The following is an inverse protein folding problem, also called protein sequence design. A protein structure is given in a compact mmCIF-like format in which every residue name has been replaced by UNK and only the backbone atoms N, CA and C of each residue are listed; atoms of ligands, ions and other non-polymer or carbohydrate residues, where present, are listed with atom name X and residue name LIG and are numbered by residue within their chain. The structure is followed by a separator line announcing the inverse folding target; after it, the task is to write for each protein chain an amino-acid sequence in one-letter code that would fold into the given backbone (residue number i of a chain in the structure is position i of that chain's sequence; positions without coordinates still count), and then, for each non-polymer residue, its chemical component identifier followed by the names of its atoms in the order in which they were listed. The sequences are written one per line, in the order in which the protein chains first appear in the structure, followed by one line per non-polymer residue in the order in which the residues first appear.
data_IF_002941883580
#
_entry.id   IF_002941883580
#
_cell.length_a   1.000
_cell.length_b   1.000
_cell.length_c   1.000
_cell.angle_alpha   90.00
_cell.angle_beta   90.00
_cell.angle_gamma   90.00
#
_symmetry.space_group_name_H-M   'P 1'
#
loop_
_entity.id
_entity.type
_entity.pdbx_description
1 polymer ?
#
# COMPACT_ATOMS: atom_id res chain seq x y z
N UNK A 1 28.42 -6.48 6.73
CA UNK A 1 27.48 -5.22 6.13
C UNK A 1 28.57 -4.16 4.50
N UNK A 2 27.51 -4.40 3.83
CA UNK A 2 28.76 -3.40 2.47
C UNK A 2 28.72 -2.29 2.97
N UNK A 3 29.88 -1.24 2.83
CA UNK A 3 29.75 0.45 3.47
C UNK A 3 29.53 0.85 2.21
N UNK A 4 28.78 0.72 1.52
CA UNK A 4 28.66 1.53 0.17
C UNK A 4 27.56 1.94 -0.03
N UNK A 5 26.43 1.77 0.98
CA UNK A 5 25.20 2.15 0.59
C UNK A 5 25.26 3.74 1.24
N UNK A 6 25.55 4.06 1.44
CA UNK A 6 25.79 6.15 1.82
C UNK A 6 24.97 6.87 -0.03
N UNK A 7 26.13 6.51 -1.04
CA UNK A 7 26.30 6.86 -2.29
C UNK A 7 25.38 6.26 -3.28
N UNK A 8 24.92 4.74 -2.86
CA UNK A 8 24.49 4.14 -4.22
C UNK A 8 23.08 3.79 -3.94
N UNK A 9 22.16 4.63 -2.89
CA UNK A 9 20.21 4.41 -2.56
C UNK A 9 20.47 2.43 -1.81
N UNK A 10 19.64 2.44 -1.22
CA UNK A 10 19.18 1.01 -0.68
C UNK A 10 18.58 0.20 -1.44
N UNK A 11 18.98 -0.87 -1.56
CA UNK A 11 18.97 -1.80 -2.59
C UNK A 11 18.25 -2.95 -2.26
N UNK A 12 16.40 -3.61 -3.04
CA UNK A 12 16.14 -4.25 -2.84
C UNK A 12 16.61 -5.67 -4.04
N UNK A 13 16.38 -6.90 -3.31
CA UNK A 13 16.88 -7.88 -4.64
C UNK A 13 15.30 -8.95 -3.77
N UNK A 14 14.78 -9.23 -5.21
CA UNK A 14 13.86 -10.34 -5.02
C UNK A 14 14.57 -11.76 -4.98
N UNK A 15 13.37 -12.54 -3.77
CA UNK A 15 14.00 -14.20 -4.40
C UNK A 15 13.74 -15.13 -5.66
N UNK A 16 14.70 -14.94 -6.01
CA UNK A 16 14.52 -15.87 -7.75
C UNK A 16 15.00 -17.19 -7.28
N UNK A 17 14.27 -17.87 -7.98
CA UNK A 17 15.03 -19.81 -7.99
C UNK A 17 15.81 -20.15 -8.61
N UNK A 18 17.15 -18.97 -9.19
CA UNK A 18 17.85 -18.98 -9.79
C UNK A 18 19.21 -19.41 -8.91
N UNK A 19 19.50 -19.15 -7.70
CA UNK A 19 20.10 -19.55 -6.23
C UNK A 19 19.57 -20.97 -5.53
N UNK A 20 19.27 -21.95 -6.99
CA UNK A 20 19.34 -23.57 -6.03
C UNK A 20 20.83 -23.77 -5.35
N UNK A 21 20.54 -23.59 -3.97
CA UNK A 21 21.89 -23.45 -2.83
C UNK A 21 21.71 -22.30 -1.97
N UNK A 22 21.00 -20.82 -1.58
CA UNK A 22 20.64 -20.32 -0.40
C UNK A 22 19.18 -20.44 -0.02
N UNK A 23 19.29 -20.76 1.28
CA UNK A 23 18.04 -21.14 2.00
C UNK A 23 17.93 -19.59 2.19
N UNK A 24 16.67 -18.72 1.70
CA UNK A 24 16.04 -17.41 1.72
C UNK A 24 15.59 -17.72 3.35
N UNK A 25 15.87 -16.53 4.57
CA UNK A 25 15.47 -16.53 5.34
C UNK A 25 14.63 -15.26 5.45
N UNK A 26 13.35 -15.26 6.13
CA UNK A 26 12.74 -13.97 6.49
C UNK A 26 13.91 -13.14 7.35
N UNK A 27 15.12 -12.42 7.08
CA UNK A 27 15.49 -11.02 8.10
C UNK A 27 14.44 -10.48 8.90
N UNK A 28 14.38 -10.43 9.74
CA UNK A 28 13.58 -9.16 10.69
C UNK A 28 14.30 -8.02 11.16
N UNK A 29 14.39 -6.58 10.10
CA UNK A 29 14.52 -5.72 10.54
C UNK A 29 13.25 -5.18 11.64
N UNK A 30 14.11 -5.10 12.30
CA UNK A 30 12.83 -4.01 13.43
C UNK A 30 12.48 -3.03 13.09
N UNK A 31 11.68 -2.18 12.14
CA UNK A 31 11.33 -0.96 11.43
C UNK A 31 10.73 -0.25 12.98
N UNK A 32 11.06 1.17 12.82
CA UNK A 32 10.48 1.88 13.91
C UNK A 32 9.19 2.22 14.78
N UNK A 33 8.33 1.23 14.22
CA UNK A 33 7.36 1.31 14.45
C UNK A 33 6.51 -0.60 15.06
N UNK A 34 7.72 -1.38 14.83
CA UNK A 34 6.90 -2.67 15.59
C UNK A 34 6.58 -3.64 14.11
N UNK A 35 6.11 -3.18 13.13
CA UNK A 35 6.10 -4.23 12.00
C UNK A 35 7.19 -4.74 11.60
N UNK A 36 7.08 -6.07 11.44
CA UNK A 36 7.82 -6.99 11.11
C UNK A 36 7.70 -6.96 9.62
N UNK A 37 8.90 -6.73 8.73
CA UNK A 37 9.30 -5.96 7.39
C UNK A 37 10.04 -7.62 7.19
N UNK A 38 9.68 -8.16 6.51
CA UNK A 38 10.65 -9.44 5.73
C UNK A 38 11.48 -9.30 5.15
N UNK A 39 13.07 -9.22 5.60
CA UNK A 39 14.01 -8.51 4.60
C UNK A 39 14.94 -9.83 4.23
N UNK A 40 14.76 -9.94 2.89
CA UNK A 40 15.61 -11.09 2.20
C UNK A 40 17.21 -11.00 2.49
N UNK A 41 17.83 -11.81 2.91
CA UNK A 41 19.18 -11.66 3.59
C UNK A 41 20.02 -12.51 2.75
N UNK A 42 20.53 -12.58 1.16
CA UNK A 42 21.71 -13.72 1.05
C UNK A 42 21.90 -13.99 2.08
N UNK A 43 22.09 -15.63 2.99
CA UNK A 43 23.50 -16.07 3.08
C UNK A 43 24.62 -16.08 2.26
N UNK A 44 25.83 -15.71 2.84
CA UNK A 44 27.23 -15.98 1.86
C UNK A 44 27.88 -17.57 1.72
N UNK A 45 26.77 -18.07 0.89
CA UNK A 45 27.56 -18.95 -0.29
C UNK A 45 26.35 -19.06 -2.03
N UNK A 46 27.29 -19.16 -2.18
CA UNK A 46 26.26 -19.19 -4.16
C UNK A 46 27.10 -20.76 -4.40
N UNK A 47 26.26 -21.72 -3.91
CA UNK A 47 27.07 -22.28 -5.28
C UNK A 47 25.70 -22.92 -5.90
N UNK A 48 26.21 -23.66 -7.21
CA UNK A 48 25.64 -23.62 -8.90
C UNK A 48 23.98 -23.85 -9.01
N UNK A 49 23.53 -22.54 -8.54
CA UNK A 49 22.38 -22.46 -9.93
C UNK A 49 22.56 -21.68 -11.16
N UNK A 50 21.43 -22.03 -12.33
CA UNK A 50 21.33 -21.91 -13.29
C UNK A 50 21.73 -20.71 -14.18
N UNK A 51 22.31 -20.56 -15.02
CA UNK A 51 23.09 -19.43 -16.14
C UNK A 51 21.97 -18.52 -16.21
N UNK A 52 20.69 -18.49 -16.85
CA UNK A 52 20.40 -17.74 -17.31
C UNK A 52 19.87 -16.19 -16.35
N UNK A 53 19.02 -17.10 -15.21
CA UNK A 53 19.14 -16.19 -13.91
C UNK A 53 20.10 -15.24 -13.42
N UNK A 54 21.17 -15.83 -13.36
CA UNK A 54 22.30 -15.33 -13.08
C UNK A 54 23.04 -14.29 -13.96
N UNK A 55 22.90 -14.58 -15.26
CA UNK A 55 23.08 -13.62 -16.31
C UNK A 55 22.56 -12.48 -16.24
N UNK A 56 20.91 -12.66 -16.03
CA UNK A 56 20.24 -11.25 -16.11
C UNK A 56 20.45 -10.27 -14.47
N UNK A 57 20.50 -11.10 -13.68
CA UNK A 57 21.00 -10.35 -12.17
C UNK A 57 22.15 -9.47 -12.22
N UNK A 58 23.29 -10.42 -12.80
CA UNK A 58 24.56 -10.17 -13.34
C UNK A 58 25.15 -8.74 -14.12
N UNK A 59 23.92 -8.57 -14.94
CA UNK A 59 23.09 -7.60 -16.35
C UNK A 59 22.69 -6.22 -15.41
N UNK A 60 21.59 -6.67 -14.83
CA UNK A 60 20.94 -5.43 -13.88
C UNK A 60 21.87 -5.02 -12.99
N UNK A 61 22.72 -5.78 -12.39
CA UNK A 61 24.12 -5.31 -11.71
C UNK A 61 25.19 -4.64 -12.54
N UNK A 62 25.40 -5.22 -13.80
CA UNK A 62 26.42 -4.48 -14.13
C UNK A 62 25.93 -3.73 -15.89
N UNK A 63 24.66 -3.19 -15.96
CA UNK A 63 24.68 -2.09 -16.64
C UNK A 63 25.58 -1.10 -15.79
N UNK A 64 26.80 -0.88 -16.15
CA UNK A 64 28.00 0.03 -15.82
C UNK A 64 27.31 0.79 -14.31
N UNK A 65 27.87 0.37 -13.25
CA UNK A 65 28.28 1.47 -12.54
C UNK A 65 28.31 2.68 -12.67
N UNK A 66 27.63 3.52 -13.09
CA UNK A 66 26.67 4.64 -13.15
C UNK A 66 26.40 5.37 -12.41
N UNK A 67 26.63 6.26 -11.38
CA UNK A 67 25.21 6.81 -10.59
C UNK A 67 23.97 6.75 -11.09
N UNK A 68 23.30 6.75 -10.47
CA UNK A 68 21.65 6.37 -10.64
C UNK A 68 21.15 7.38 -11.64
N UNK A 69 22.37 9.12 -11.79
CA UNK A 69 22.23 9.32 -12.84
C UNK A 69 23.34 10.37 -13.32
N UNK A 70 24.49 9.76 -14.19
CA UNK A 70 25.59 11.29 -14.62
C UNK A 70 24.56 12.49 -14.85
N UNK A 71 24.51 13.34 -13.78
CA UNK A 71 23.53 14.35 -14.22
C UNK A 71 22.42 15.36 -13.39
N UNK A 72 22.34 14.41 -12.29
CA UNK A 72 21.80 15.09 -11.28
C UNK A 72 22.75 15.77 -10.35
N UNK A 73 22.05 17.38 -10.45
CA UNK A 73 23.21 18.20 -9.74
C UNK A 73 22.84 18.38 -8.12
N UNK A 74 23.92 18.24 -7.14
CA UNK A 74 24.04 18.72 -5.92
C UNK A 74 22.94 19.72 -5.82
N UNK A 75 22.53 20.23 -4.49
CA UNK A 75 21.21 20.81 -4.33
C UNK A 75 20.78 21.79 -5.05
N UNK A 76 19.81 21.96 -6.00
CA UNK A 76 19.36 23.05 -5.71
C UNK A 76 17.89 23.09 -5.55
N UNK A 77 17.07 24.30 -4.97
CA UNK A 77 16.06 24.44 -3.95
C UNK A 77 14.73 23.15 -4.28
N UNK A 78 14.96 23.03 -5.82
CA UNK A 78 14.03 22.02 -5.80
C UNK A 78 13.26 20.60 -5.32
N UNK A 79 14.49 20.17 -4.07
CA UNK A 79 14.46 18.93 -3.34
C UNK A 79 13.06 19.04 -2.35
N UNK A 80 12.45 20.29 -2.05
CA UNK A 80 11.80 19.77 -0.84
C UNK A 80 10.08 19.64 -1.50
N UNK A 81 9.98 18.84 -2.89
CA UNK A 81 8.85 18.05 -3.11
C UNK A 81 9.16 16.73 -3.51
N UNK A 82 10.18 16.11 -3.31
CA UNK A 82 10.78 14.39 -3.73
C UNK A 82 10.79 14.14 -2.30
N UNK A 83 9.90 12.69 -1.92
CA UNK A 83 10.57 12.23 -0.91
C UNK A 83 11.71 11.29 -1.31
N UNK A 84 11.43 10.64 -2.49
CA UNK A 84 12.08 9.43 -2.76
C UNK A 84 12.11 9.60 -3.80
N UNK A 85 13.53 8.57 -4.87
CA UNK A 85 13.81 8.42 -6.15
C UNK A 85 13.79 6.80 -6.44
N UNK A 86 13.15 5.75 -7.21
CA UNK A 86 13.53 4.65 -7.58
C UNK A 86 13.84 4.23 -8.66
N UNK A 87 14.30 2.95 -8.89
CA UNK A 87 14.76 2.19 -10.07
C UNK A 87 14.33 1.02 -9.77
N UNK A 88 13.38 0.32 -10.80
CA UNK A 88 13.16 -1.18 -10.52
C UNK A 88 13.05 -2.29 -11.90
N UNK A 89 13.96 -3.11 -11.73
CA UNK A 89 14.37 -3.87 -13.21
C UNK A 89 13.76 -5.28 -13.13
N UNK A 90 13.78 -5.82 -14.18
CA UNK A 90 13.72 -6.77 -14.63
C UNK A 90 14.52 -7.98 -13.65
N UNK A 91 15.51 -7.27 -13.31
CA UNK A 91 16.79 -8.66 -12.70
C UNK A 91 16.05 -8.96 -11.02
N UNK A 92 14.72 -8.26 -11.07
CA UNK A 92 14.70 -8.37 -9.54
C UNK A 92 15.17 -7.45 -8.50
N UNK A 93 15.87 -6.41 -8.92
CA UNK A 93 16.39 -5.59 -8.04
C UNK A 93 15.11 -4.02 -8.32
N UNK A 94 15.29 -3.46 -6.72
CA UNK A 94 14.44 -2.49 -6.67
C UNK A 94 15.81 -1.66 -5.89
N UNK A 95 16.17 -0.22 -6.06
CA UNK A 95 16.71 0.66 -5.89
C UNK A 95 16.27 1.37 -5.17
N UNK A 96 16.30 2.10 -4.32
CA UNK A 96 15.25 3.43 -3.75
C UNK A 96 16.85 4.75 -3.06
N UNK A 97 16.55 6.05 -3.28
CA UNK A 97 17.36 6.56 -2.43
C UNK A 97 16.13 8.19 -2.08
N UNK A 98 16.61 8.81 -1.40
CA UNK A 98 17.81 8.47 -0.28
C UNK A 98 17.78 6.83 0.61
N UNK A 99 18.44 6.39 1.18
CA UNK A 99 18.35 5.71 2.19
C UNK A 99 17.48 6.02 2.99
N UNK A 100 17.56 6.85 3.93
CA UNK A 100 16.44 7.16 4.60
C UNK A 100 14.91 6.81 4.34
N UNK A 101 14.72 6.95 3.04
CA UNK A 101 13.70 6.87 2.41
C UNK A 101 13.04 5.04 2.03
N UNK A 102 14.24 4.42 2.19
CA UNK A 102 14.22 3.10 2.53
C UNK A 102 13.24 2.30 3.63
N UNK A 103 13.61 2.92 4.61
CA UNK A 103 12.61 2.54 5.81
C UNK A 103 11.23 2.46 5.70
N UNK A 104 10.90 3.78 4.76
CA UNK A 104 9.25 3.90 4.62
C UNK A 104 8.72 3.41 3.56
N UNK A 105 9.77 2.58 2.88
CA UNK A 105 8.82 2.01 1.58
C UNK A 105 8.58 0.43 1.88
N UNK A 106 6.99 0.75 1.56
CA UNK A 106 5.96 0.13 1.80
C UNK A 106 5.81 -0.91 0.86
N UNK A 107 6.14 -0.91 -0.65
CA UNK A 107 6.02 -1.29 -1.67
C UNK A 107 6.64 -2.54 -1.90
N UNK A 108 6.24 -3.61 -2.42
CA UNK A 108 6.59 -4.89 -3.15
C UNK A 108 7.96 -5.09 -3.34
N UNK A 109 9.25 -5.94 -2.49
CA UNK A 109 10.66 -6.03 -3.19
C UNK A 109 10.39 -6.79 -4.47
N UNK A 110 9.97 -7.71 -4.72
CA UNK A 110 9.82 -8.56 -6.24
C UNK A 110 8.83 -7.39 -6.70
N UNK A 111 9.48 -6.57 -8.57
CA UNK A 111 8.98 -5.92 -9.12
C UNK A 111 7.87 -7.01 -9.81
N UNK A 112 8.31 -8.15 -9.91
CA UNK A 112 6.71 -8.53 -11.04
C UNK A 112 5.71 -8.74 -10.18
N UNK A 113 5.71 -8.68 -8.50
CA UNK A 113 4.49 -8.60 -7.57
C UNK A 113 3.96 -7.05 -7.65
N UNK A 114 4.90 -6.46 -7.26
CA UNK A 114 4.61 -5.10 -7.65
C UNK A 114 3.73 -4.11 -8.20
N UNK A 115 2.83 -3.29 -7.76
CA UNK A 115 1.95 -3.08 -9.04
C UNK A 115 2.01 -2.12 -10.08
N UNK A 116 2.63 -1.09 -9.17
CA UNK A 116 3.17 0.41 -9.84
C UNK A 116 4.38 -0.19 -11.44
N UNK A 117 5.12 -1.52 -10.90
CA UNK A 117 6.10 -2.11 -11.93
C UNK A 117 4.95 -2.93 -13.12
N UNK A 118 3.70 -3.56 -12.95
CA UNK A 118 3.09 -4.13 -14.18
C UNK A 118 2.33 -2.93 -14.75
N UNK A 119 1.71 -1.96 -14.00
CA UNK A 119 1.26 -1.09 -14.39
C UNK A 119 1.58 0.09 -15.57
N UNK A 120 3.26 0.31 -15.02
CA UNK A 120 3.81 1.03 -16.19
C UNK A 120 4.75 0.35 -17.44
N UNK A 121 4.79 -0.93 -17.00
CA UNK A 121 4.63 -1.79 -18.06
C UNK A 121 3.76 -1.45 -19.42
N UNK A 122 2.44 -2.11 -18.72
CA UNK A 122 1.18 -2.11 -19.71
C UNK A 122 0.90 -0.93 -20.03
N UNK A 123 1.08 0.36 -19.66
CA UNK A 123 0.44 2.08 -19.89
C UNK A 123 1.92 2.87 -20.27
N UNK A 124 1.38 3.79 -20.80
CA UNK A 124 2.30 4.57 -21.83
C UNK A 124 1.68 5.75 -20.78
N UNK A 125 2.87 6.46 -20.51
CA UNK A 125 2.74 7.33 -19.95
C UNK A 125 3.43 7.34 -18.30
N UNK A 126 3.08 8.22 -17.10
CA UNK A 126 3.22 8.22 -15.63
C UNK A 126 1.97 8.04 -15.01
N UNK A 127 2.38 6.66 -14.23
CA UNK A 127 1.27 5.98 -12.87
C UNK A 127 1.48 6.88 -12.26
N UNK A 128 0.24 7.42 -11.54
CA UNK A 128 0.48 7.46 -10.27
C UNK A 128 -0.26 6.08 -9.07
N UNK A 129 0.60 6.35 -8.19
CA UNK A 129 -0.10 5.07 -6.97
C UNK A 129 -0.26 5.92 -5.52
N UNK A 130 -1.47 6.28 -5.27
CA UNK A 130 -1.46 7.03 -3.98
C UNK A 130 -1.43 5.83 -3.36
N UNK A 131 -1.19 6.05 -1.86
CA UNK A 131 -0.56 5.56 -0.81
C UNK A 131 -2.40 4.90 -0.39
N UNK A 132 -2.23 3.45 -0.45
CA UNK A 132 -3.52 2.41 -0.10
C UNK A 132 -4.06 3.10 1.54
N UNK A 133 -5.21 3.22 2.13
CA UNK A 133 -5.41 3.57 3.39
C UNK A 133 -7.10 2.69 3.59
N UNK A 134 -6.02 1.87 4.75
CA UNK A 134 -7.63 1.15 5.44
C UNK A 134 -8.62 2.30 6.12
N UNK A 135 -9.56 2.08 5.92
CA UNK A 135 -10.61 2.96 6.82
C UNK A 135 -10.49 2.63 8.21
N UNK A 136 -9.90 2.30 8.90
CA UNK A 136 -9.66 1.90 10.31
C UNK A 136 -8.48 2.54 10.84
N UNK A 137 -7.48 3.11 9.97
CA UNK A 137 -6.64 4.01 10.50
C UNK A 137 -6.50 5.42 10.63
N UNK A 138 -6.89 5.20 12.39
CA UNK A 138 -7.25 6.85 13.06
C UNK A 138 -6.19 7.98 11.81
N UNK A 139 -6.76 9.08 12.15
CA UNK A 139 -5.86 10.06 11.62
C UNK A 139 -4.79 11.07 12.40
N UNK A 140 -4.13 10.07 13.62
CA UNK A 140 -3.51 10.37 14.46
C UNK A 140 -2.43 10.60 13.89
N UNK A 141 -2.18 9.16 13.04
CA UNK A 141 -0.33 8.75 12.13
C UNK A 141 -0.56 10.57 11.14
N UNK A 142 -1.44 10.75 10.61
CA UNK A 142 -1.14 12.18 9.59
C UNK A 142 -0.18 13.61 10.13
N UNK A 143 -0.21 13.46 11.70
CA UNK A 143 0.64 14.76 12.06
C UNK A 143 2.17 14.75 12.21
N UNK A 144 2.72 13.06 11.74
CA UNK A 144 3.92 12.40 11.60
C UNK A 144 4.83 12.27 10.47
N UNK A 145 3.57 11.69 9.99
CA UNK A 145 4.41 10.82 9.01
C UNK A 145 3.94 11.63 7.55
N UNK A 146 4.98 12.12 6.27
CA UNK A 146 4.55 12.97 4.98
C UNK A 146 4.09 11.89 4.25
N UNK A 147 2.55 11.88 3.55
CA UNK A 147 2.00 11.41 2.75
C UNK A 147 2.95 11.12 1.27
N UNK A 148 3.14 10.08 0.91
CA UNK A 148 3.87 9.95 -0.31
C UNK A 148 2.97 9.61 -1.50
N UNK A 149 2.93 10.46 -2.64
CA UNK A 149 2.19 9.54 -3.73
C UNK A 149 3.85 8.76 -4.87
N UNK A 150 3.44 7.96 -5.18
CA UNK A 150 4.33 7.08 -6.21
C UNK A 150 4.11 7.43 -7.40
N UNK A 151 4.88 7.65 -8.28
CA UNK A 151 4.88 8.38 -9.49
C UNK A 151 5.81 7.30 -10.90
N UNK A 152 5.65 6.57 -11.75
CA UNK A 152 6.28 5.57 -12.39
C UNK A 152 6.01 5.52 -13.58
N UNK A 153 6.98 5.26 -14.80
CA UNK A 153 7.33 5.21 -15.85
C UNK A 153 8.14 4.11 -16.33
N UNK A 154 7.65 3.57 -17.30
CA UNK A 154 8.63 1.83 -17.69
C UNK A 154 9.78 3.03 -18.74
N UNK A 155 11.04 2.85 -18.94
CA UNK A 155 11.92 3.10 -19.63
C UNK A 155 11.91 2.20 -20.97
N UNK A 156 11.76 2.96 -21.71
CA UNK A 156 11.36 1.94 -23.46
C UNK A 156 12.42 3.09 -23.85
N UNK A 157 13.14 1.40 -24.74
CA UNK A 157 14.50 1.56 -25.71
C UNK A 157 14.17 0.50 -26.39
N UNK A 158 14.38 1.32 -27.65
CA UNK A 158 14.69 0.95 -29.48
C UNK A 158 16.26 0.21 -29.51
N UNK A 159 16.12 -0.59 -29.54
CA UNK A 159 17.19 -1.59 -29.74
C UNK A 159 17.13 -2.14 -31.40
N UNK A 160 17.42 -1.92 -32.52
CA UNK A 160 17.82 -2.65 -33.67
C UNK A 160 16.31 -2.74 -34.37
N UNK A 161 15.53 -1.85 -34.06
CA UNK A 161 14.38 -1.93 -34.42
C UNK A 161 12.90 -2.44 -33.93
N UNK A 162 13.19 -3.00 -32.60
CA UNK A 162 12.49 -3.96 -31.45
C UNK A 162 12.83 -2.63 -30.14
N UNK A 163 11.38 -2.69 -29.65
CA UNK A 163 11.13 -1.56 -28.29
C UNK A 163 10.67 -3.22 -27.34
N UNK A 164 11.73 -2.42 -26.49
CA UNK A 164 12.28 -3.54 -25.30
C UNK A 164 11.99 -2.45 -23.71
N UNK A 165 11.64 -3.14 -22.77
CA UNK A 165 11.10 -2.39 -21.70
C UNK A 165 11.94 -2.39 -20.03
N UNK A 166 13.08 -2.49 -20.01
CA UNK A 166 14.36 -3.55 -19.29
C UNK A 166 13.91 -3.03 -17.83
N UNK A 167 13.30 -1.73 -17.34
CA UNK A 167 13.28 -0.98 -15.97
C UNK A 167 11.80 -0.01 -15.80
N UNK A 168 11.77 -0.20 -14.36
CA UNK A 168 10.54 1.20 -14.55
C UNK A 168 11.14 1.52 -13.35
N UNK A 169 11.14 3.43 -13.81
CA UNK A 169 11.69 4.20 -13.00
C UNK A 169 10.46 4.93 -12.39
N UNK A 170 10.60 6.35 -10.95
CA UNK A 170 10.06 6.34 -10.46
C UNK A 170 10.56 7.35 -9.29
N UNK A 171 9.67 8.00 -8.84
CA UNK A 171 9.70 9.24 -7.45
C UNK A 171 8.55 8.75 -6.83
N UNK A 172 8.58 9.14 -5.25
CA UNK A 172 7.62 9.21 -4.25
C UNK A 172 7.67 10.69 -4.67
N UNK A 173 6.60 11.52 -4.37
CA UNK A 173 5.81 12.58 -4.30
C UNK A 173 4.87 13.25 -2.79
N UNK A 174 5.94 14.20 -2.23
CA UNK A 174 5.31 14.48 -1.18
C UNK A 174 4.09 14.91 -1.20
N UNK A 175 3.07 14.99 -0.82
CA UNK A 175 1.24 14.98 -1.60
C UNK A 175 0.93 16.39 -0.72
N UNK A 176 1.74 17.02 0.22
CA UNK A 176 1.26 18.21 0.69
C UNK A 176 2.06 19.62 -0.34
N UNK A 177 3.11 19.42 -0.90
CA UNK A 177 3.96 20.31 -2.04
C UNK A 177 3.52 20.13 -3.14
N UNK A 178 2.97 19.20 -3.63
CA UNK A 178 2.16 18.60 -4.99
C UNK A 178 0.65 19.37 -4.48
N UNK A 179 0.05 19.29 -3.44
CA UNK A 179 -1.29 19.27 -3.74
C UNK A 179 -1.51 21.08 -3.92
N UNK A 180 -0.44 21.93 -3.34
CA UNK A 180 -0.21 23.52 -3.73
C UNK A 180 -0.10 23.53 -5.57
N UNK A 181 0.69 22.39 -5.69
CA UNK A 181 1.19 23.00 -7.24
C UNK A 181 0.25 22.71 -7.82
N UNK A 182 -0.48 21.45 -7.51
CA UNK A 182 -1.43 21.37 -8.45
C UNK A 182 -2.69 22.43 -8.07
N UNK A 183 -3.02 22.82 -7.29
CA UNK A 183 -3.61 24.25 -7.65
C UNK A 183 -3.54 25.74 -7.99
N UNK A 184 -2.37 25.76 -8.51
CA UNK A 184 -1.43 26.75 -9.15
C UNK A 184 -2.11 25.95 -10.93
N UNK A 185 -1.51 24.74 -10.78
CA UNK A 185 -2.05 24.31 -12.78
C UNK A 185 -2.95 23.97 -12.92
N UNK A 186 -3.71 23.55 -11.96
CA UNK A 186 -5.67 23.52 -12.34
C UNK A 186 -5.89 25.06 -12.08
N UNK A 187 -5.25 25.95 -11.70
CA UNK A 187 -5.80 27.26 -11.88
C UNK A 187 -6.03 27.99 -13.22
N UNK A 188 -6.34 29.03 -13.43
CA UNK A 188 -6.22 29.92 -14.77
C UNK A 188 -4.93 30.79 -14.69
N UNK A 189 -4.23 30.87 -13.39
CA UNK A 189 -2.96 31.28 -13.12
C UNK A 189 -1.80 30.51 -13.49
N UNK A 190 -0.73 30.85 -14.16
CA UNK A 190 0.42 30.34 -14.19
C UNK A 190 1.76 30.33 -12.78
N UNK A 191 1.64 31.55 -12.16
CA UNK A 191 2.45 31.89 -11.29
C UNK A 191 1.55 32.37 -10.26
N UNK A 192 2.17 32.24 -9.08
CA UNK A 192 1.47 32.94 -7.59
C UNK A 192 1.50 34.22 -7.76
N UNK A 193 2.06 35.13 -8.25
CA UNK A 193 2.49 36.65 -8.57
C UNK A 193 1.45 37.35 -9.84
N UNK A 194 0.83 38.48 -9.85
CA UNK A 194 -0.58 38.49 -10.04
C UNK A 194 -0.04 38.98 -11.72
N UNK A 195 1.23 39.08 -12.26
CA UNK A 195 1.87 38.96 -13.37
C UNK A 195 1.87 37.94 -14.54
N UNK A 196 0.94 36.91 -13.95
CA UNK A 196 1.12 35.46 -15.32
C UNK A 196 0.31 35.69 -16.30
N UNK A 197 0.40 35.35 -17.48
CA UNK A 197 -0.85 35.54 -18.53
C UNK A 197 -1.81 34.31 -18.17
N UNK A 198 -2.88 35.21 -17.96
CA UNK A 198 -4.68 34.43 -17.72
C UNK A 198 -4.51 33.71 -18.99
N UNK A 199 -5.04 31.98 -18.69
CA UNK A 199 -5.35 31.46 -19.90
C UNK A 199 -6.87 32.39 -20.86
N UNK A 200 -7.79 32.55 -19.76
CA UNK A 200 -9.07 32.81 -20.16
C UNK A 200 -8.60 34.35 -21.03
N UNK A 201 -9.62 34.78 -21.81
CA UNK A 201 -9.76 36.26 -22.38
C UNK A 201 -10.30 36.71 -21.13
N UNK A 202 -10.41 38.10 -21.13
CA UNK A 202 -10.55 38.60 -20.25
C UNK A 202 -11.75 39.03 -20.34
N UNK A 203 -12.73 38.89 -21.48
CA UNK A 203 -14.17 38.87 -21.68
C UNK A 203 -14.97 37.91 -20.82
N UNK A 204 -14.52 37.00 -20.81
CA UNK A 204 -15.09 35.52 -20.31
C UNK A 204 -14.96 35.46 -18.61
N UNK A 205 -15.45 35.65 -17.56
CA UNK A 205 -15.50 35.22 -16.64
C UNK A 205 -15.17 33.88 -16.70
N UNK A 206 -14.20 33.49 -15.72
CA UNK A 206 -13.43 32.22 -15.64
C UNK A 206 -14.18 31.27 -14.78
N UNK A 207 -15.72 30.77 -14.92
CA UNK A 207 -16.10 30.32 -14.12
C UNK A 207 -15.78 28.89 -13.37
N UNK A 208 -14.75 28.30 -14.47
CA UNK A 208 -14.18 27.33 -13.77
C UNK A 208 -12.67 26.87 -13.42
N UNK A 209 -12.52 28.26 -12.41
CA UNK A 209 -11.06 27.79 -11.73
C UNK A 209 -10.69 27.43 -10.69
N UNK A 210 -10.09 26.54 -10.56
CA UNK A 210 -9.81 25.69 -9.68
C UNK A 210 -8.74 26.49 -8.25
N UNK A 211 -9.03 27.90 -8.41
CA UNK A 211 -8.15 28.71 -7.56
C UNK A 211 -8.04 28.22 -5.89
N UNK A 212 -6.65 28.26 -5.22
CA UNK A 212 -6.84 27.44 -4.00
C UNK A 212 -7.66 28.24 -2.72
N UNK A 213 -8.19 29.23 -3.29
CA UNK A 213 -9.36 29.61 -1.94
C UNK A 213 -10.26 29.81 -2.12
N UNK A 214 -10.92 29.22 -3.61
CA UNK A 214 -12.38 29.24 -3.92
C UNK A 214 -12.94 27.73 -3.17
N UNK A 215 -13.98 27.46 -1.98
CA UNK A 215 -14.45 26.33 -1.78
C UNK A 215 -15.28 26.28 -2.59
N UNK A 216 -15.86 26.85 -3.38
CA UNK A 216 -17.42 26.92 -3.74
C UNK A 216 -17.04 25.44 -4.94
N UNK A 217 -15.67 25.27 -5.90
CA UNK A 217 -15.30 24.46 -6.86
C UNK A 217 -14.35 23.24 -6.23
N UNK A 218 -14.56 22.18 -6.42
CA UNK A 218 -13.49 20.85 -5.88
C UNK A 218 -12.83 20.49 -7.65
N UNK A 219 -11.82 20.45 -7.64
CA UNK A 219 -10.64 20.13 -8.61
C UNK A 219 -10.08 18.50 -8.08
N UNK A 220 -9.96 17.64 -8.27
CA UNK A 220 -9.04 16.60 -8.37
C UNK A 220 -8.50 15.77 -9.55
N UNK A 221 -7.65 15.12 -9.39
CA UNK A 221 -6.89 14.72 -10.15
C UNK A 221 -6.57 13.18 -9.69
N UNK A 222 -7.32 12.33 -10.89
CA UNK A 222 -7.92 10.95 -10.47
C UNK A 222 -6.99 9.77 -11.48
N UNK A 223 -6.39 8.62 -11.38
CA UNK A 223 -5.73 8.08 -11.70
C UNK A 223 -6.36 7.11 -12.93
N UNK A 224 -5.69 5.89 -13.74
CA UNK A 224 -6.54 5.30 -14.73
C UNK A 224 -7.46 4.00 -13.96
N UNK A 225 -6.50 3.62 -12.52
CA UNK A 225 -7.88 3.21 -11.46
C UNK A 225 -8.85 3.54 -11.03
N UNK A 226 -9.12 4.56 -10.93
CA UNK A 226 -9.97 5.49 -10.40
C UNK A 226 -9.94 5.54 -9.34
N UNK A 227 -9.15 5.99 -8.80
CA UNK A 227 -8.19 6.68 -7.25
C UNK A 227 -7.95 8.00 -7.67
N UNK A 228 -8.49 8.34 -6.33
CA UNK A 228 -7.91 10.19 -5.90
C UNK A 228 -6.49 9.98 -5.66
N UNK A 229 -5.86 10.70 -6.29
CA UNK A 229 -4.32 11.48 -6.34
C UNK A 229 -4.63 12.45 -5.87
N UNK A 230 -5.12 13.70 -5.60
CA UNK A 230 -5.15 15.27 -5.55
C UNK A 230 -6.41 15.52 -5.55
N UNK A 231 -6.44 16.47 -4.48
CA UNK A 231 -7.79 17.47 -4.41
C UNK A 231 -7.05 18.87 -4.12
N UNK A 232 -7.92 19.94 -4.81
CA UNK A 232 -7.77 21.24 -4.05
C UNK A 232 -8.26 21.37 -2.99
N UNK A 233 -8.67 20.68 -2.37
CA UNK A 233 -9.33 20.59 -0.82
C UNK A 233 -8.83 20.26 0.18
N UNK A 234 -8.01 20.65 0.82
CA UNK A 234 -7.45 20.30 2.47
C UNK A 234 -8.28 18.65 2.98
N UNK A 235 -9.66 19.59 3.11
CA UNK A 235 -10.80 18.49 3.69
C UNK A 235 -10.19 17.13 2.83
N UNK A 236 -10.02 17.06 1.53
CA UNK A 236 -9.66 15.44 0.73
C UNK A 236 -8.72 15.07 1.14
N UNK A 237 -7.76 15.28 1.52
CA UNK A 237 -6.51 15.01 1.70
C UNK A 237 -6.76 13.85 2.59
N UNK A 238 -7.47 13.35 3.66
CA UNK A 238 -7.99 11.99 3.86
C UNK A 238 -8.61 10.96 2.93
N UNK A 239 -8.72 11.48 1.58
CA UNK A 239 -9.62 10.74 0.72
C UNK A 239 -8.68 10.48 -0.01
N UNK A 240 -7.74 10.98 -0.44
CA UNK A 240 -6.24 10.32 -1.05
C UNK A 240 -6.42 9.08 -0.97
N UNK A 241 -6.54 8.26 -2.15
CA UNK A 241 -6.03 6.48 -2.13
C UNK A 241 -7.01 6.11 -2.18
N UNK A 242 -7.94 6.42 -1.85
CA UNK A 242 -9.75 5.92 -1.79
C UNK A 242 -10.29 5.52 -3.33
N UNK A 243 -11.16 4.79 -3.48
CA UNK A 243 -11.09 4.74 -4.74
C UNK A 243 -12.49 5.61 -4.92
N UNK A 244 -12.64 6.19 -6.10
CA UNK A 244 -13.70 7.65 -6.23
C UNK A 244 -14.60 7.14 -5.75
N UNK A 245 -15.61 6.54 -6.25
CA UNK A 245 -16.62 5.91 -6.13
C UNK A 245 -17.25 6.04 -4.38
N UNK A 246 -16.10 5.83 -3.52
CA UNK A 246 -16.30 6.31 -1.93
C UNK A 246 -16.13 7.72 -1.74
N UNK A 247 -15.68 8.48 -2.55
CA UNK A 247 -15.57 10.25 -2.55
C UNK A 247 -17.19 10.85 -3.28
N UNK A 248 -17.11 10.19 -4.32
CA UNK A 248 -17.97 10.61 -5.32
C UNK A 248 -19.03 9.74 -6.19
N UNK A 249 -19.67 9.05 -5.47
CA UNK A 249 -20.33 8.00 -6.47
C UNK A 249 -20.88 8.65 -7.99
N UNK A 250 -21.73 9.40 -7.76
CA UNK A 250 -22.17 10.49 -8.89
C UNK A 250 -21.78 10.46 -9.63
N UNK A 251 -20.09 11.68 -9.65
CA UNK A 251 -19.51 11.43 -10.33
C UNK A 251 -18.73 10.47 -11.18
N UNK A 252 -18.61 9.67 -10.54
CA UNK A 252 -18.27 8.42 -10.90
C UNK A 252 -18.87 7.66 -11.55
N UNK A 253 -20.09 7.58 -11.62
CA UNK A 253 -21.33 6.90 -12.49
C UNK A 253 -20.98 8.00 -13.72
N UNK A 254 -21.49 9.09 -13.20
CA UNK A 254 -21.60 9.65 -14.52
C UNK A 254 -20.15 9.61 -15.55
N UNK A 255 -19.03 9.38 -15.24
CA UNK A 255 -18.19 8.68 -15.82
C UNK A 255 -17.84 7.77 -16.57
N UNK A 256 -18.24 6.53 -15.60
CA UNK A 256 -18.55 5.48 -16.04
C UNK A 256 -19.87 5.26 -17.40
N UNK A 257 -20.73 6.19 -17.06
CA UNK A 257 -22.05 6.42 -18.42
C UNK A 257 -21.66 7.08 -19.62
N UNK A 258 -20.45 7.76 -19.69
CA UNK A 258 -19.62 8.36 -20.35
C UNK A 258 -18.27 8.32 -20.87
N UNK A 259 -18.39 6.80 -21.02
CA UNK A 259 -17.27 5.82 -21.47
C UNK A 259 -15.87 6.45 -21.07
N UNK A 260 -15.77 7.28 -19.99
CA UNK A 260 -14.07 7.18 -19.65
C UNK A 260 -13.76 6.32 -19.39
N UNK A 261 -14.47 5.58 -18.31
CA UNK A 261 -13.54 4.76 -17.65
C UNK A 261 -14.89 3.00 -18.01
N UNK A 262 -14.00 2.29 -18.59
CA UNK A 262 -14.72 0.82 -18.74
C UNK A 262 -14.22 -0.01 -17.31
N UNK A 263 -15.31 -0.83 -16.95
CA UNK A 263 -14.94 -1.75 -15.54
C UNK A 263 -15.26 -3.11 -15.99
N UNK A 264 -14.41 -3.72 -15.23
CA UNK A 264 -13.63 -5.76 -15.59
C UNK A 264 -14.17 -6.05 -13.98
N UNK A 265 -14.86 -7.25 -14.42
CA UNK A 265 -15.32 -8.24 -13.06
C UNK A 265 -14.77 -9.18 -13.31
N UNK A 266 -13.83 -9.63 -12.25
CA UNK A 266 -13.50 -11.21 -11.90
C UNK A 266 -13.81 -11.54 -10.63
N UNK A 267 -13.66 -12.71 -10.80
CA UNK A 267 -13.97 -14.00 -9.61
C UNK A 267 -13.08 -14.56 -9.12
N UNK A 268 -12.32 -14.22 -7.73
CA UNK A 268 -11.62 -14.36 -6.99
C UNK A 268 -11.85 -16.00 -6.18
N UNK A 269 -11.31 -17.53 -6.70
CA UNK A 269 -12.05 -18.77 -6.09
C UNK A 269 -11.33 -18.86 -4.86
N UNK A 270 -10.27 -18.34 -4.70
CA UNK A 270 -9.21 -18.73 -3.77
C UNK A 270 -9.02 -17.46 -2.34
N UNK A 271 -9.89 -17.09 -2.12
CA UNK A 271 -10.02 -16.04 -1.44
C UNK A 271 -10.36 -16.67 0.10
N UNK A 272 -9.86 -15.41 1.05
CA UNK A 272 -10.83 -15.71 2.62
C UNK A 272 -11.62 -14.78 2.96
N UNK A 273 -12.99 -15.02 3.44
CA UNK A 273 -13.74 -14.02 4.41
C UNK A 273 -13.96 -14.27 5.41
N UNK A 274 -14.33 -13.30 6.32
CA UNK A 274 -15.35 -13.46 7.61
C UNK A 274 -15.85 -14.49 7.67
N UNK A 275 -16.47 -15.44 8.21
CA UNK A 275 -17.38 -16.05 8.49
C UNK A 275 -18.73 -15.47 8.89
N UNK A 276 -19.76 -15.50 7.75
CA UNK A 276 -21.05 -14.82 8.35
C UNK A 276 -21.54 -15.16 9.19
N UNK A 277 -22.05 -14.43 10.13
CA UNK A 277 -22.58 -14.27 11.48
C UNK A 277 -23.84 -16.26 11.00
N UNK A 278 -23.28 -17.13 12.13
CA UNK A 278 -24.63 -18.21 11.32
C UNK A 278 -25.45 -17.91 12.11
N UNK A 279 -27.07 -17.48 11.08
CA UNK A 279 -28.18 -17.87 12.08
C UNK A 279 -28.51 -19.06 12.29
N UNK A 280 -27.93 -19.78 13.47
CA UNK A 280 -28.16 -20.90 14.13
C UNK A 280 -29.63 -19.82 15.37
N UNK A 281 -30.55 -19.99 15.01
CA UNK A 281 -31.33 -20.92 15.51
C UNK A 281 -31.20 -22.61 15.83
N UNK A 282 -30.32 -22.85 16.85
CA UNK A 282 -29.83 -24.06 16.93
C UNK A 282 -30.42 -24.53 17.81
N UNK A 283 -31.15 -25.36 17.81
CA UNK A 283 -32.43 -26.15 18.49
C UNK A 283 -31.44 -26.79 19.64
N UNK A 284 -31.09 -26.34 20.91
CA UNK A 284 -30.28 -26.52 21.74
C UNK A 284 -30.52 -27.98 22.13
N UNK A 285 -29.58 -29.49 22.45
CA UNK A 285 -30.54 -30.78 22.52
C UNK A 285 -31.20 -30.29 23.84
N UNK A 286 -32.63 -30.58 23.87
CA UNK A 286 -33.10 -31.11 25.60
C UNK A 286 -32.69 -32.24 26.10
N UNK A 287 -31.92 -32.30 26.67
CA UNK A 287 -31.10 -33.46 27.46
C UNK A 287 -30.94 -33.09 28.77
N UNK A 288 -32.08 -33.39 29.57
CA UNK A 288 -31.41 -33.02 31.18
C UNK A 288 -30.88 -34.36 31.27
N UNK A 289 -29.20 -34.22 32.26
CA UNK A 289 -28.70 -35.27 32.60
C UNK A 289 -29.16 -35.61 33.75
N UNK A 290 -29.21 -36.85 34.22
CA UNK A 290 -29.57 -37.44 35.45
C UNK A 290 -27.83 -37.65 35.94
N UNK A 291 -27.57 -37.09 37.16
CA UNK A 291 -25.99 -37.65 37.17
C UNK A 291 -26.42 -39.19 38.12
N UNK A 292 -25.52 -39.97 38.20
CA UNK A 292 -25.22 -40.82 38.40
C UNK A 292 -24.77 -40.98 40.17
N UNK A 293 -25.15 -42.61 41.07
CA UNK A 293 -23.71 -42.57 41.95
C UNK A 293 -22.43 -42.43 41.78
N UNK A 294 -22.17 -42.67 40.65
CA UNK A 294 -20.53 -42.86 40.31
C UNK A 294 -20.25 -41.48 40.04
N UNK A 295 -21.25 -40.81 39.45
CA UNK A 295 -20.87 -39.48 39.03
C UNK A 295 -20.38 -38.02 40.32
N UNK A 296 -21.32 -38.11 41.56
CA UNK A 296 -21.14 -37.68 42.96
C UNK A 296 -19.83 -38.40 43.29
N UNK A 297 -20.03 -39.81 43.63
CA UNK A 297 -18.26 -39.81 44.01
C UNK A 297 -16.85 -39.30 43.29
N UNK A 298 -17.32 -39.59 41.65
CA UNK A 298 -16.15 -38.90 40.65
C UNK A 298 -16.10 -37.32 41.73
N UNK A 299 -16.72 -36.82 41.38
CA UNK A 299 -16.87 -35.56 41.89
C UNK A 299 -16.36 -34.60 43.55
N UNK A 300 -16.61 -36.06 44.07
CA UNK A 300 -16.31 -35.86 45.70
C UNK A 300 -14.63 -36.32 46.00
N UNK A 301 -14.25 -37.23 44.80
CA UNK A 301 -12.97 -37.07 44.95
C UNK A 301 -12.29 -36.54 44.42
N UNK A 302 -12.25 -35.83 43.29
CA UNK A 302 -12.15 -34.77 42.10
C UNK A 302 -12.01 -33.58 43.64
N UNK A 303 -12.97 -33.16 44.01
CA UNK A 303 -12.49 -31.88 44.90
C UNK A 303 -11.81 -32.44 46.01
N UNK A 304 -11.98 -33.66 46.76
CA UNK A 304 -10.81 -33.86 47.75
C UNK A 304 -9.48 -33.75 47.22
N UNK A 305 -9.34 -34.26 46.41
CA UNK A 305 -7.95 -34.55 45.57
C UNK A 305 -7.85 -32.52 45.24
N UNK A 306 -8.64 -32.17 45.01
CA UNK A 306 -8.11 -30.50 44.36
C UNK A 306 -8.02 -29.55 46.06
N UNK A 307 -8.75 -29.86 46.93
CA UNK A 307 -8.69 -29.58 48.45
C UNK A 307 -7.09 -29.79 48.92
N UNK A 308 -6.61 -30.89 48.51
CA UNK A 308 -6.08 -31.38 49.25
C UNK A 308 -4.62 -30.63 48.36
N UNK A 309 -4.65 -30.34 47.54
CA UNK A 309 -4.03 -29.99 46.35
C UNK A 309 -3.59 -28.04 46.67
N UNK A 310 -4.77 -27.68 46.77
CA UNK A 310 -4.84 -25.79 47.78
C UNK A 310 -3.96 -26.02 48.92
N UNK A 311 -4.31 -27.17 49.92
CA UNK A 311 -3.60 -26.75 51.42
C UNK A 311 -2.75 -27.69 51.13
N UNK A 312 -1.87 -28.16 50.04
CA UNK A 312 -0.55 -28.39 49.89
C UNK A 312 -0.01 -26.83 49.24
N UNK A 313 -0.36 -26.07 48.64
CA UNK A 313 0.09 -24.87 47.93
C UNK A 313 -0.03 -24.29 49.24
N UNK A 314 -1.16 -23.99 50.18
CA UNK A 314 -1.15 -23.39 51.55
C UNK A 314 -0.11 -23.03 51.95
N UNK A 315 0.75 -24.74 52.42
CA UNK A 315 1.67 -24.97 53.44
C UNK A 315 2.85 -24.63 52.56
N UNK A 316 3.06 -25.26 51.84
CA UNK A 316 4.15 -24.63 50.93
C UNK A 316 4.29 -23.00 50.17
N UNK A 317 3.43 -22.17 50.66
CA UNK A 317 3.38 -21.07 50.77
C UNK A 317 3.78 -20.04 52.00
N UNK A 318 3.14 -20.87 53.03
CA UNK A 318 3.54 -20.72 54.93
C UNK A 318 5.13 -20.68 54.83
N UNK A 319 5.56 -21.73 54.35
CA UNK A 319 6.96 -22.35 54.02
C UNK A 319 7.73 -21.23 53.53
N UNK A 320 7.54 -20.99 52.26
CA UNK A 320 7.91 -20.51 51.81
C UNK A 320 7.73 -19.12 51.09
N UNK A 321 7.54 -18.23 51.94
CA UNK A 321 7.06 -17.05 52.01
C UNK A 321 7.46 -15.53 50.88
N UNK A 322 7.96 -16.18 49.77
CA UNK A 322 8.55 -14.89 48.90
C UNK A 322 8.84 -15.00 47.10
N UNK A 323 7.55 -15.92 46.62
CA UNK A 323 7.41 -16.38 45.31
C UNK A 323 6.46 -16.23 44.53
N UNK A 324 5.16 -15.66 44.96
CA UNK A 324 4.08 -15.68 43.83
C UNK A 324 3.68 -14.29 43.50
N UNK A 325 4.12 -13.94 42.24
CA UNK A 325 3.58 -12.83 41.37
C UNK A 325 2.43 -13.54 40.66
N UNK A 326 1.25 -12.78 40.55
CA UNK A 326 0.44 -13.20 39.49
C UNK A 326 0.61 -13.00 38.31
N UNK A 327 1.37 -13.46 37.31
CA UNK A 327 1.21 -13.16 36.04
C UNK A 327 0.00 -13.33 35.72
N UNK A 328 -0.96 -12.51 34.90
CA UNK A 328 -2.23 -12.37 34.53
C UNK A 328 -1.80 -12.76 33.35
N UNK A 329 -2.64 -14.03 33.02
CA UNK A 329 -2.48 -15.12 31.70
C UNK A 329 -3.90 -14.18 30.88
N UNK A 330 -4.02 -13.75 29.69
CA UNK A 330 -4.62 -12.50 29.02
C UNK A 330 -5.17 -13.72 28.35
N UNK A 331 -6.34 -14.82 28.43
CA UNK A 331 -7.18 -15.55 27.65
C UNK A 331 -6.67 -15.11 25.62
N UNK A 332 -6.22 -15.77 25.44
CA UNK A 332 -5.61 -15.76 23.72
C UNK A 332 -7.27 -15.71 23.07
N UNK A 333 -7.40 -14.67 22.53
CA UNK A 333 -8.88 -14.86 21.88
C UNK A 333 -9.27 -15.59 20.64
N UNK A 334 -10.67 -16.26 20.94
CA UNK A 334 -10.80 -17.01 20.06
C UNK A 334 -10.56 -16.40 18.36
N UNK A 335 -9.55 -17.17 17.97
CA UNK A 335 -9.29 -16.77 16.29
C UNK A 335 -10.63 -17.00 15.90
N UNK A 336 -11.06 -16.05 15.04
CA UNK A 336 -11.96 -16.16 14.15
C UNK A 336 -11.64 -17.33 12.90
N UNK A 337 -12.71 -18.27 12.89
CA UNK A 337 -12.15 -19.42 11.73
C UNK A 337 -12.73 -18.98 10.55
N UNK A 338 -11.31 -18.83 10.04
CA UNK A 338 -11.74 -18.12 8.23
C UNK A 338 -12.18 -19.15 7.18
N UNK A 339 -12.48 -18.80 6.48
CA UNK A 339 -13.49 -19.62 5.36
C UNK A 339 -13.28 -19.34 4.25
N UNK A 340 -12.86 -20.12 3.48
CA UNK A 340 -13.30 -20.04 1.87
C UNK A 340 -14.52 -19.52 1.04
N UNK A 341 -13.96 -18.32 0.48
CA UNK A 341 -15.18 -17.67 -0.17
C UNK A 341 -14.93 -17.24 -1.87
N UNK A 342 -15.92 -16.75 -2.21
CA UNK A 342 -15.80 -16.27 -3.91
C UNK A 342 -15.84 -14.88 -3.58
N UNK A 343 -14.17 -13.86 -3.50
CA UNK A 343 -14.39 -12.53 -3.85
C UNK A 343 -15.18 -12.41 -5.15
N UNK A 344 -15.70 -11.20 -5.19
CA UNK A 344 -16.12 -10.38 -6.64
C UNK A 344 -15.05 -9.16 -7.16
N UNK A 345 -14.13 -9.20 -7.54
CA UNK A 345 -12.73 -8.31 -7.79
C UNK A 345 -13.06 -7.26 -9.19
N UNK A 346 -13.43 -6.37 -8.81
CA UNK A 346 -14.13 -4.99 -9.91
C UNK A 346 -12.93 -3.96 -10.39
N UNK A 347 -12.33 -4.02 -11.21
CA UNK A 347 -10.94 -2.92 -12.08
C UNK A 347 -11.83 -2.09 -12.98
N UNK A 348 -11.09 -0.74 -12.95
CA UNK A 348 -11.69 0.31 -13.43
C UNK A 348 -10.69 0.41 -14.53
N UNK A 349 -10.63 0.84 -15.52
CA UNK A 349 -9.32 1.35 -16.81
C UNK A 349 -9.91 2.41 -17.40
N UNK A 350 -8.85 3.39 -17.78
CA UNK A 350 -9.77 4.05 -19.14
C UNK A 350 -9.43 3.86 -20.38
N UNK A 351 -10.81 4.28 -20.79
CA UNK A 351 -11.21 3.77 -22.23
C UNK A 351 -10.94 4.59 -22.99
N UNK A 352 -10.69 4.16 -24.73
CA UNK A 352 -9.71 4.64 -25.60
C UNK A 352 -10.35 5.56 -26.40
N UNK A 353 -11.23 6.38 -25.45
CA UNK A 353 -11.86 8.09 -25.84
C UNK A 353 -10.91 9.12 -25.66
N UNK A 354 -10.33 9.84 -25.98
CA UNK A 354 -9.75 11.11 -25.99
C UNK A 354 -10.44 11.93 -26.19
N UNK A 355 -11.36 11.92 -24.96
CA UNK A 355 -12.41 13.12 -25.20
C UNK A 355 -12.20 14.30 -23.81
N UNK A 356 -12.23 15.37 -24.23
CA UNK A 356 -12.58 16.58 -22.88
C UNK A 356 -14.34 16.61 -22.74
N UNK A 357 -15.20 16.40 -21.34
CA UNK A 357 -16.12 15.99 -21.39
C UNK A 357 -16.66 17.48 -20.48
N UNK A 358 -17.97 18.19 -21.11
CA UNK A 358 -18.58 18.98 -20.06
C UNK A 358 -19.58 18.93 -20.23
N UNK A 359 -20.46 18.63 -19.39
CA UNK A 359 -21.91 18.55 -18.71
C UNK A 359 -22.14 18.60 -17.70
N UNK A 360 -23.67 18.79 -17.37
CA UNK A 360 -24.08 18.90 -15.97
C UNK A 360 -24.35 18.00 -15.31
N UNK A 361 -24.13 17.56 -14.51
CA UNK A 361 -24.30 16.33 -13.64
C UNK A 361 -25.55 16.22 -12.80
N UNK A 362 -26.69 15.46 -12.51
CA UNK A 362 -28.05 15.44 -12.27
C UNK A 362 -27.36 14.72 -10.74
N UNK A 363 -27.50 15.34 -9.30
CA UNK A 363 -27.34 14.78 -8.55
C UNK A 363 -28.49 14.58 -7.03
N UNK A 364 -29.98 14.51 -8.18
CA UNK A 364 -31.33 14.38 -8.20
C UNK A 364 -31.98 15.70 -7.53
N UNK A 365 -31.39 16.76 -6.47
CA UNK A 365 -32.22 18.01 -5.97
C UNK A 365 -30.75 19.08 -6.25
N UNK A 366 -29.74 18.59 -6.86
CA UNK A 366 -29.02 20.14 -7.37
C UNK A 366 -28.08 19.22 -8.92
N UNK A 367 -27.93 20.37 -9.24
CA UNK A 367 -26.80 20.24 -10.35
C UNK A 367 -26.10 20.75 -10.91
N UNK A 368 -24.51 19.73 -11.01
CA UNK A 368 -23.54 20.12 -10.49
C UNK A 368 -22.44 20.20 -11.69
#
# INVERSE_FOLDING_TARGET
LPTSFESEGHVFIAPSPGFWGSTWCPGKAQGSRGEVQEIWEPKQSIEKGGHGAKMGYGDGTGAKQHPLMPGVPVPSPCRYSLLAVFAATDGGITRVFPNKAADDWEEEPEPFNASFYRRSLDNKGYIFKPPYRDAGYRGLDLENNTIGILVSTAVELSIGGKTLKPAVVGVKLDLEAWAEKFKVLASNRTDRDQLGARRCDPSTSCEMDCEANNKDLICVLIDDGGFLVLSNQEDHWYQVGKFFSEVDANLMSALYNNSFYTRKESYDFQSVCAPEAQSNTGAAPRGVFVPTVADLLNLAWWTSAAAWSLFQQFLYGLTYSSWFQTEEVAGDGMEARETSCIMKQTQYYFSTVNATYNAIIDCGNCSR
#
